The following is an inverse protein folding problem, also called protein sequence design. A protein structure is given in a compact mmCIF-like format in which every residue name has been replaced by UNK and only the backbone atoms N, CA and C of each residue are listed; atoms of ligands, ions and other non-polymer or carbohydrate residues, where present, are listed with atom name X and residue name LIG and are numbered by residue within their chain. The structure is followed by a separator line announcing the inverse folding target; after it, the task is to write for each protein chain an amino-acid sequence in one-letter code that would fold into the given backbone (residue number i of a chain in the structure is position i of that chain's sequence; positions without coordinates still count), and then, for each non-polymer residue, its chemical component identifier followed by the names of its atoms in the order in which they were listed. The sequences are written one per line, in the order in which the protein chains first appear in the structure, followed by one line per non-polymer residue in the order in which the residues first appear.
data_IF_764398210928
#
_entry.id   IF_764398210928
#
_cell.length_a   1.000
_cell.length_b   1.000
_cell.length_c   1.000
_cell.angle_alpha   90.00
_cell.angle_beta   90.00
_cell.angle_gamma   90.00
#
_symmetry.space_group_name_H-M   'P 1'
#
loop_
_entity.id
_entity.type
_entity.pdbx_description
1 polymer ?
#
# COMPACT_ATOMS: atom_id res chain seq x y z
N UNK A 1 1.09 62.19 19.36
CA UNK A 1 -0.35 62.62 17.93
C UNK A 1 0.51 62.41 16.83
N UNK A 2 -0.27 61.24 16.11
CA UNK A 2 -0.35 60.86 15.09
C UNK A 2 -1.69 59.34 14.59
N UNK A 3 -2.01 59.42 14.03
CA UNK A 3 -3.56 58.93 14.15
C UNK A 3 -3.29 57.22 13.29
N UNK A 4 -4.75 56.61 13.83
CA UNK A 4 -4.97 55.16 13.29
C UNK A 4 -5.15 54.54 11.82
N UNK A 5 -5.32 53.28 11.31
CA UNK A 5 -6.14 52.75 10.43
C UNK A 5 -6.12 51.15 10.53
N UNK A 6 -7.04 50.56 10.71
CA UNK A 6 -6.90 49.19 10.00
C UNK A 6 -6.35 48.01 9.97
N UNK A 7 -7.97 47.08 10.19
CA UNK A 7 -7.99 46.02 9.81
C UNK A 7 -7.67 44.32 10.14
N UNK A 8 -8.35 43.52 10.73
CA UNK A 8 -8.39 41.93 10.64
C UNK A 8 -7.10 41.39 11.38
N UNK A 9 -7.47 40.18 12.09
CA UNK A 9 -8.22 39.26 11.71
C UNK A 9 -8.13 38.63 13.23
N UNK A 10 -9.97 38.32 13.55
CA UNK A 10 -9.94 37.80 15.08
C UNK A 10 -9.39 36.24 14.99
N UNK A 11 -8.69 35.80 16.07
CA UNK A 11 -7.81 34.46 16.05
C UNK A 11 -9.13 34.12 17.38
N UNK A 12 -10.08 32.94 16.81
CA UNK A 12 -10.91 32.36 17.83
C UNK A 12 -10.41 30.78 17.56
N UNK A 13 -10.10 30.44 18.53
CA UNK A 13 -10.59 29.82 20.32
C UNK A 13 -9.53 28.62 20.47
N UNK A 14 -9.63 28.68 21.52
CA UNK A 14 -9.40 27.48 22.89
C UNK A 14 -8.81 26.17 22.42
N UNK A 15 -8.13 25.06 22.61
CA UNK A 15 -7.90 24.77 24.55
C UNK A 15 -7.96 23.55 24.61
N UNK A 16 -6.78 23.04 25.12
CA UNK A 16 -6.72 22.02 25.76
C UNK A 16 -5.55 20.69 25.59
N UNK A 17 -4.46 21.49 26.80
CA UNK A 17 -3.44 20.63 27.68
C UNK A 17 -4.34 19.21 28.44
N UNK A 18 -3.94 18.51 27.96
CA UNK A 18 -4.52 17.08 29.14
C UNK A 18 -3.05 15.67 28.53
N UNK A 19 -2.42 15.60 29.29
CA UNK A 19 -1.50 14.63 30.25
C UNK A 19 -1.43 13.43 29.24
N UNK A 20 -0.09 13.26 29.47
CA UNK A 20 0.72 11.80 29.46
C UNK A 20 0.16 10.82 30.11
N UNK A 21 0.06 9.21 29.92
CA UNK A 21 0.51 8.48 30.57
C UNK A 21 1.42 7.75 30.25
N UNK A 22 2.88 7.89 30.75
CA UNK A 22 3.66 6.98 30.64
C UNK A 22 3.69 5.52 31.31
N UNK A 23 2.87 4.58 31.15
CA UNK A 23 1.91 3.50 31.79
C UNK A 23 1.53 2.30 31.09
N UNK A 24 1.87 2.30 29.66
CA UNK A 24 1.59 1.23 28.81
C UNK A 24 2.71 0.77 27.76
N UNK A 25 3.95 0.37 28.41
CA UNK A 25 4.91 -0.32 27.26
C UNK A 25 4.30 -1.33 27.08
N UNK A 26 3.30 -2.00 25.67
CA UNK A 26 4.01 -2.96 24.86
C UNK A 26 3.02 -2.43 23.66
N UNK A 27 3.54 -2.36 22.16
CA UNK A 27 3.15 -2.47 21.06
C UNK A 27 2.69 -0.85 20.42
N UNK A 28 3.26 -0.26 20.30
CA UNK A 28 2.94 1.60 19.80
C UNK A 28 3.42 0.81 17.92
N UNK A 29 3.05 0.12 16.86
CA UNK A 29 3.39 0.77 16.01
C UNK A 29 3.34 2.27 15.85
N UNK A 30 4.15 2.94 15.49
CA UNK A 30 4.64 4.36 15.09
C UNK A 30 4.08 4.27 13.99
N UNK A 31 2.95 5.23 13.47
CA UNK A 31 2.16 4.85 12.14
C UNK A 31 1.21 6.08 11.98
N UNK A 32 1.48 6.90 11.82
CA UNK A 32 0.15 8.18 12.20
C UNK A 32 -1.19 7.51 11.08
N UNK A 33 -2.47 8.02 11.64
CA UNK A 33 -3.74 7.65 12.23
C UNK A 33 -3.93 8.39 10.17
N UNK A 34 -3.31 8.79 9.21
CA UNK A 34 -3.82 9.09 8.28
C UNK A 34 -3.33 8.30 6.73
N UNK A 35 -2.96 7.18 6.95
CA UNK A 35 -2.51 6.49 5.97
C UNK A 35 -3.42 4.93 5.96
N UNK A 36 -4.11 5.49 4.66
CA UNK A 36 -4.80 4.22 4.11
C UNK A 36 -4.71 2.76 3.59
N UNK A 37 -3.68 2.82 4.18
CA UNK A 37 -2.95 0.98 3.97
C UNK A 37 -2.33 0.18 5.16
N UNK A 38 -2.53 -0.58 5.79
CA UNK A 38 -1.89 -1.45 6.65
C UNK A 38 -0.71 -1.89 6.32
N UNK A 39 0.03 -1.46 5.41
CA UNK A 39 1.24 -1.80 4.92
C UNK A 39 2.03 -2.20 3.87
N UNK A 40 2.97 -2.43 3.07
CA UNK A 40 3.53 -2.67 2.02
C UNK A 40 4.23 -4.20 2.18
N UNK A 41 3.91 -4.84 1.12
CA UNK A 41 4.88 -6.12 0.87
C UNK A 41 5.75 -6.08 -0.23
N UNK A 42 7.00 -6.45 0.06
CA UNK A 42 7.81 -6.65 -1.36
C UNK A 42 7.19 -8.14 -1.79
N UNK A 43 6.98 -8.92 -2.67
CA UNK A 43 6.85 -9.97 -3.63
C UNK A 43 8.05 -10.30 -4.42
N UNK A 44 8.80 -11.62 -4.13
CA UNK A 44 9.57 -11.62 -5.57
C UNK A 44 9.19 -13.06 -6.01
N UNK A 45 9.32 -12.97 -7.17
CA UNK A 45 8.95 -14.47 -8.15
C UNK A 45 9.29 -13.87 -9.21
N UNK A 46 9.73 -15.16 -9.77
CA UNK A 46 10.55 -15.56 -10.73
C UNK A 46 9.55 -16.53 -11.63
N UNK A 47 8.54 -15.20 -12.31
CA UNK A 47 7.95 -15.30 -13.84
C UNK A 47 8.93 -16.59 -14.78
N UNK A 48 9.91 -16.86 -14.56
CA UNK A 48 10.65 -17.72 -16.04
C UNK A 48 10.47 -18.96 -16.24
N UNK A 49 10.10 -19.36 -14.75
CA UNK A 49 10.26 -20.82 -13.92
C UNK A 49 8.81 -21.56 -14.47
N UNK A 50 8.04 -20.91 -14.35
CA UNK A 50 6.27 -21.09 -14.28
C UNK A 50 5.59 -20.30 -15.44
N UNK A 51 4.84 -21.30 -16.21
CA UNK A 51 3.81 -20.95 -17.52
C UNK A 51 2.98 -19.45 -17.32
N UNK A 52 2.87 -19.61 -15.87
CA UNK A 52 1.40 -18.48 -15.69
C UNK A 52 2.03 -17.91 -14.08
N UNK A 53 2.27 -16.84 -14.02
CA UNK A 53 2.09 -16.12 -12.45
C UNK A 53 0.93 -16.74 -11.62
N UNK A 54 -0.32 -17.22 -12.17
CA UNK A 54 -1.58 -17.31 -11.49
C UNK A 54 -2.26 -16.45 -10.67
N UNK A 55 -1.97 -15.09 -11.00
CA UNK A 55 -2.47 -14.33 -10.97
C UNK A 55 -3.59 -13.40 -11.96
N UNK A 56 -4.70 -13.17 -11.71
CA UNK A 56 -5.86 -12.29 -12.25
C UNK A 56 -5.52 -10.70 -11.63
N UNK A 57 -4.99 -9.44 -12.45
CA UNK A 57 -4.88 -8.23 -12.04
C UNK A 57 -5.79 -7.59 -12.90
N UNK A 58 -6.48 -6.63 -12.57
CA UNK A 58 -7.45 -5.55 -13.49
C UNK A 58 -6.49 -4.15 -12.80
N UNK A 59 -6.72 -3.15 -14.51
CA UNK A 59 -5.68 -2.01 -14.32
C UNK A 59 -7.17 -0.94 -13.05
N UNK A 60 -6.24 -0.57 -12.01
CA UNK A 60 -7.02 0.92 -11.26
C UNK A 60 -6.34 2.12 -11.38
N UNK A 61 -6.38 2.91 -11.72
CA UNK A 61 -5.99 4.76 -12.04
C UNK A 61 -4.45 4.04 -12.71
N UNK A 62 -3.76 4.60 -11.36
CA UNK A 62 -2.11 4.41 -11.51
C UNK A 62 -1.52 2.97 -10.95
N UNK A 63 -2.40 1.88 -10.77
CA UNK A 63 -1.99 0.59 -9.81
C UNK A 63 -2.35 -0.56 -10.36
N UNK A 64 -2.51 -1.79 -10.12
CA UNK A 64 -3.22 -2.86 -10.08
C UNK A 64 -3.88 -3.62 -9.14
N UNK A 65 -4.54 -4.16 -9.09
CA UNK A 65 -5.41 -4.77 -8.30
C UNK A 65 -5.42 -5.86 -8.60
N UNK A 66 -5.43 -6.87 -7.46
CA UNK A 66 -5.60 -8.27 -7.42
C UNK A 66 -6.47 -8.64 -7.32
N UNK A 67 -7.48 -9.01 -8.38
CA UNK A 67 -8.91 -9.32 -8.28
C UNK A 67 -9.45 -11.23 -8.10
N UNK A 68 -7.92 -11.99 -8.22
CA UNK A 68 -8.12 -13.18 -8.05
C UNK A 68 -6.84 -13.87 -8.20
N UNK A 69 -6.47 -15.08 -7.19
CA UNK A 69 -5.48 -15.68 -7.17
C UNK A 69 -5.65 -16.92 -7.11
N UNK A 70 -4.95 -17.55 -8.24
CA UNK A 70 -5.13 -19.06 -8.84
C UNK A 70 -3.89 -19.55 -8.25
N UNK A 71 -4.70 -21.19 -8.17
CA UNK A 71 -4.80 -22.41 -7.31
C UNK A 71 -3.79 -22.98 -8.33
N UNK A 72 -2.43 -23.25 -7.57
CA UNK A 72 -0.91 -23.82 -8.27
C UNK A 72 -0.38 -22.88 -8.92
N UNK A 73 -0.52 -21.60 -8.88
CA UNK A 73 0.09 -20.27 -9.41
C UNK A 73 0.98 -20.24 -8.74
N UNK A 74 2.09 -19.51 -9.53
CA UNK A 74 3.44 -18.92 -8.71
C UNK A 74 2.97 -17.77 -7.52
N UNK A 75 1.90 -16.88 -7.42
CA UNK A 75 1.63 -16.68 -6.64
C UNK A 75 0.87 -17.46 -5.46
N UNK A 76 -0.02 -18.32 -5.72
CA UNK A 76 0.28 -19.07 -4.76
C UNK A 76 1.05 -19.99 -4.10
N UNK A 77 2.14 -20.21 -4.90
CA UNK A 77 3.17 -20.99 -4.43
C UNK A 77 3.87 -20.15 -3.33
N UNK A 78 4.08 -18.64 -3.51
CA UNK A 78 4.93 -17.53 -2.84
C UNK A 78 3.92 -17.55 -1.79
N UNK A 79 2.30 -17.31 -1.47
CA UNK A 79 1.63 -17.56 -0.37
C UNK A 79 1.50 -18.58 0.48
N UNK A 80 2.05 -19.96 0.11
CA UNK A 80 2.41 -20.71 0.72
C UNK A 80 3.48 -21.22 1.72
N UNK A 81 4.81 -20.33 0.93
CA UNK A 81 5.61 -19.94 1.53
C UNK A 81 5.93 -18.91 2.64
N UNK A 82 5.35 -17.86 2.36
CA UNK A 82 5.51 -16.47 3.12
C UNK A 82 3.55 -16.25 3.75
N UNK A 83 2.99 -16.99 4.81
CA UNK A 83 1.99 -16.64 5.29
C UNK A 83 1.77 -15.42 6.05
N UNK A 84 2.56 -14.85 5.94
CA UNK A 84 2.68 -13.81 6.92
C UNK A 84 2.56 -12.53 5.59
N UNK A 85 3.07 -12.66 4.29
CA UNK A 85 3.23 -11.75 3.35
C UNK A 85 2.51 -12.47 2.06
N UNK A 86 0.91 -12.85 2.65
CA UNK A 86 0.59 -13.76 1.63
C UNK A 86 -0.13 -12.14 0.56
N UNK A 87 -0.13 -12.63 -0.66
CA UNK A 87 -1.05 -11.84 -2.07
C UNK A 87 -2.49 -11.85 -1.85
N UNK A 88 -3.34 -11.21 -1.74
CA UNK A 88 -4.55 -12.02 -1.73
C UNK A 88 -5.55 -10.89 -2.57
N UNK A 89 -6.71 -10.96 -2.80
CA UNK A 89 -7.92 -10.53 -3.53
C UNK A 89 -7.76 -9.21 -2.99
N UNK A 90 -8.14 -7.93 -3.45
CA UNK A 90 -8.13 -6.52 -2.82
C UNK A 90 -6.77 -5.98 -2.65
N UNK A 91 -5.71 -6.71 -2.93
CA UNK A 91 -4.07 -6.43 -3.03
C UNK A 91 -4.23 -5.25 -3.86
N UNK A 92 -3.74 -4.20 -3.66
CA UNK A 92 -2.75 -3.24 -4.65
C UNK A 92 -1.33 -3.06 -5.05
N UNK A 93 -1.16 -3.52 -5.96
CA UNK A 93 0.33 -3.22 -6.84
C UNK A 93 0.58 -2.10 -7.27
N UNK A 94 1.33 -1.52 -6.64
CA UNK A 94 2.08 0.04 -6.52
C UNK A 94 3.48 0.17 -7.23
N UNK A 95 4.04 -1.13 -7.53
CA UNK A 95 5.51 -1.13 -8.15
C UNK A 95 5.86 -2.45 -8.61
N UNK A 96 6.08 -2.20 -10.20
CA UNK A 96 6.65 -3.61 -10.23
C UNK A 96 7.80 -3.53 -11.58
N UNK A 97 9.09 -4.37 -10.58
CA UNK A 97 10.55 -3.89 -11.54
C UNK A 97 10.61 -2.54 -11.59
N UNK A 98 10.59 -1.61 -10.37
CA UNK A 98 10.55 -0.55 -10.41
C UNK A 98 9.59 0.70 -11.07
N UNK A 99 8.80 0.03 -12.26
CA UNK A 99 8.08 0.91 -12.55
C UNK A 99 7.13 1.29 -11.76
N UNK A 100 6.16 2.54 -11.44
CA UNK A 100 5.14 2.77 -10.93
C UNK A 100 4.35 4.00 -11.54
N UNK A 101 2.95 4.26 -11.22
CA UNK A 101 2.07 5.01 -11.72
C UNK A 101 2.11 4.69 -13.37
N UNK A 102 2.32 3.63 -13.75
CA UNK A 102 1.95 3.13 -15.13
C UNK A 102 1.62 1.71 -15.19
N UNK A 103 0.09 1.65 -15.06
CA UNK A 103 -0.50 0.69 -14.77
C UNK A 103 -0.62 -0.40 -15.56
N UNK A 104 -0.99 0.26 -17.51
CA UNK A 104 0.16 -0.89 -18.43
C UNK A 104 1.38 -1.05 -18.38
N UNK A 105 1.93 -0.77 -18.25
CA UNK A 105 3.70 -0.87 -18.75
C UNK A 105 3.53 -2.00 -17.30
N UNK A 106 3.53 -1.83 -16.13
CA UNK A 106 3.14 -2.50 -15.37
C UNK A 106 2.80 -4.21 -15.33
N UNK A 107 1.32 -3.98 -15.93
CA UNK A 107 0.70 -5.37 -16.87
C UNK A 107 1.62 -6.10 -17.96
N UNK A 108 2.29 -5.02 -18.81
CA UNK A 108 2.78 -5.78 -19.71
C UNK A 108 4.20 -6.57 -18.87
N UNK A 109 4.88 -5.84 -17.97
CA UNK A 109 5.77 -6.47 -16.96
C UNK A 109 5.93 -7.64 -16.55
N UNK A 110 4.65 -7.54 -15.81
CA UNK A 110 3.58 -8.97 -15.27
C UNK A 110 3.81 -9.92 -16.55
N UNK A 111 3.73 -9.67 -17.53
CA UNK A 111 3.30 -10.25 -18.91
C UNK A 111 5.05 -11.56 -19.12
N UNK A 112 5.60 -10.24 -18.59
CA UNK A 112 7.29 -10.80 -19.31
C UNK A 112 7.85 -11.94 -18.66
N UNK A 113 8.17 -13.17 -19.23
CA UNK A 113 8.97 -14.19 -18.41
C UNK A 113 9.98 -14.23 -17.67
N UNK A 114 10.13 -13.15 -16.78
CA UNK A 114 11.59 -12.68 -16.23
C UNK A 114 11.11 -12.74 -14.85
N UNK A 115 12.47 -12.57 -13.65
CA UNK A 115 11.88 -12.27 -12.36
C UNK A 115 11.49 -10.70 -12.00
N UNK A 116 10.25 -10.75 -11.72
CA UNK A 116 9.28 -9.94 -10.91
C UNK A 116 9.78 -9.83 -9.60
N UNK A 117 9.61 -7.97 -8.98
CA UNK A 117 9.85 -7.73 -7.68
C UNK A 117 8.51 -6.77 -7.55
N UNK A 118 7.59 -7.25 -6.87
CA UNK A 118 6.37 -6.46 -7.16
C UNK A 118 6.40 -5.65 -5.31
N UNK A 119 5.91 -4.49 -5.42
CA UNK A 119 5.37 -4.07 -4.43
C UNK A 119 3.70 -3.97 -3.64
N UNK A 120 3.30 -4.56 -2.97
CA UNK A 120 1.88 -4.71 -2.83
C UNK A 120 1.63 -4.41 -1.56
N UNK A 121 0.30 -3.33 -1.66
CA UNK A 121 -0.13 -2.84 -0.54
C UNK A 121 -1.25 -3.13 -0.08
N UNK A 122 -1.35 -3.72 1.39
CA UNK A 122 -2.94 -3.50 0.95
C UNK A 122 -3.70 -2.47 1.86
N UNK A 123 -4.70 -2.46 1.59
CA UNK A 123 -6.08 -1.47 2.12
C UNK A 123 -6.29 -1.63 3.52
N UNK A 124 -6.36 -0.36 4.04
CA UNK A 124 -7.01 -0.74 5.20
C UNK A 124 -8.59 -1.16 4.56
N UNK A 125 -9.38 -2.65 5.10
CA UNK A 125 -10.25 -3.04 4.77
C UNK A 125 -11.12 -2.50 6.02
N UNK A 126 -11.99 -0.62 5.78
CA UNK A 126 -12.84 -0.61 6.66
C UNK A 126 -13.43 -1.77 7.13
N UNK A 127 -13.50 -2.23 8.51
CA UNK A 127 -14.67 -3.17 8.63
C UNK A 127 -16.24 -2.43 8.68
#
# INVERSE_FOLDING_TARGET
DAPGTGRGFAWRIDGGEVSSPLDALSVLPSGDARSSWQGQITVKVDASTKERLGMLVEEDCDMLVVTSVAKDGLMDAWNQLHPSKQVQEGDRISEVNGIRNEAARMLEECSRKIALKMVVRRPRQNC
#
